data_IF_474591549434
#
_entry.id   IF_474591549434
#
_cell.length_a   1.000
_cell.length_b   1.000
_cell.length_c   1.000
_cell.angle_alpha   90.00
_cell.angle_beta   90.00
_cell.angle_gamma   90.00
#
_symmetry.space_group_name_H-M   'P 1'
#
loop_
_entity.id
_entity.type
_entity.pdbx_description
1 polymer ?
#
# COMPACT_ATOMS: atom_id res chain seq x y z
N UNK A 1 -8.19 9.11 -16.21
CA UNK A 1 -7.06 9.81 -15.06
C UNK A 1 -5.97 8.70 -14.83
N UNK A 2 -4.69 8.60 -14.93
CA UNK A 2 -4.06 7.13 -14.57
C UNK A 2 -3.54 7.91 -13.32
N UNK A 3 -3.22 6.80 -11.92
CA UNK A 3 -2.60 6.81 -10.86
C UNK A 3 -1.70 6.06 -10.58
N UNK A 4 -0.05 5.88 -9.79
CA UNK A 4 0.71 5.03 -9.83
C UNK A 4 0.40 4.40 -8.20
N UNK A 5 0.80 3.14 -8.47
CA UNK A 5 0.82 2.48 -7.26
C UNK A 5 1.90 1.98 -7.13
N UNK A 6 3.03 1.86 -6.19
CA UNK A 6 4.20 1.14 -5.85
C UNK A 6 4.75 -0.53 -5.84
N UNK A 7 5.03 -0.99 -6.82
CA UNK A 7 5.41 -1.88 -7.24
C UNK A 7 6.13 -2.70 -6.13
N UNK A 8 7.20 -2.26 -6.15
CA UNK A 8 8.85 -2.29 -5.24
C UNK A 8 8.16 -3.20 -3.66
N UNK A 9 8.28 -4.50 -3.38
CA UNK A 9 8.03 -4.74 -1.92
C UNK A 9 9.96 -4.74 -1.12
N UNK A 10 10.47 -3.80 -1.94
CA UNK A 10 12.25 -3.91 -1.17
C UNK A 10 11.82 -2.38 0.01
N UNK A 11 11.51 -2.59 1.17
CA UNK A 11 11.41 -1.34 1.55
C UNK A 11 12.11 0.00 1.75
N UNK A 12 14.11 -0.67 1.39
CA UNK A 12 15.20 -0.04 1.08
C UNK A 12 14.43 0.98 -0.11
N UNK A 13 13.66 0.58 -0.88
CA UNK A 13 13.03 1.13 -2.32
C UNK A 13 12.31 2.55 -2.00
N UNK A 14 11.32 2.34 -0.95
CA UNK A 14 10.23 3.03 -0.72
C UNK A 14 10.24 3.80 0.19
N UNK A 15 9.76 5.25 0.34
CA UNK A 15 9.89 6.64 0.99
C UNK A 15 9.10 6.01 2.06
N UNK A 16 8.74 7.15 2.64
CA UNK A 16 7.91 7.28 4.01
C UNK A 16 6.49 7.34 3.47
N UNK A 17 6.18 8.02 2.20
CA UNK A 17 5.11 8.50 1.82
C UNK A 17 4.36 7.06 0.96
N UNK A 18 5.72 6.22 0.13
CA UNK A 18 4.88 4.98 -0.73
C UNK A 18 4.84 3.80 0.43
N UNK A 19 5.35 3.95 1.52
CA UNK A 19 5.30 2.96 2.85
C UNK A 19 3.81 3.25 3.24
N UNK A 20 3.65 4.84 3.74
CA UNK A 20 2.09 5.10 3.86
C UNK A 20 0.78 4.65 2.68
N UNK A 21 1.23 4.80 1.66
CA UNK A 21 0.31 4.66 0.81
C UNK A 21 -0.02 2.56 0.58
N UNK A 22 1.23 1.75 0.84
CA UNK A 22 0.76 0.71 1.23
C UNK A 22 0.26 0.24 2.43
N UNK A 23 0.24 0.57 3.42
CA UNK A 23 -0.39 0.12 4.76
C UNK A 23 -1.50 1.32 4.84
N UNK A 24 -2.45 2.31 3.84
CA UNK A 24 -3.39 2.67 4.21
C UNK A 24 -4.44 1.70 3.21
N UNK A 25 -3.57 1.31 1.94
CA UNK A 25 -4.27 0.36 1.36
C UNK A 25 -5.32 -0.86 2.31
N UNK A 26 -4.39 -1.00 3.05
CA UNK A 26 -4.56 -2.50 4.22
C UNK A 26 -5.15 -1.81 5.62
N UNK A 27 -5.31 -1.09 5.88
CA UNK A 27 -5.58 -0.10 6.90
C UNK A 27 -7.45 0.03 6.81
N UNK A 28 -8.52 0.09 7.87
CA UNK A 28 -9.61 0.91 7.52
C UNK A 28 -9.48 2.20 7.91
N UNK A 29 -10.41 2.82 7.07
CA UNK A 29 -10.28 4.24 7.33
C UNK A 29 -11.25 4.53 8.65
N UNK A 30 -10.27 5.79 9.29
CA UNK A 30 -10.71 6.15 11.11
C UNK A 30 -11.89 7.06 10.79
N UNK A 31 -12.33 7.36 9.88
CA UNK A 31 -13.28 8.71 9.86
C UNK A 31 -14.70 7.83 9.11
N UNK A 32 -14.26 6.92 8.30
CA UNK A 32 -16.25 6.34 7.85
C UNK A 32 -16.06 4.64 8.13
N UNK A 33 -17.46 4.52 8.23
CA UNK A 33 -16.99 3.23 8.80
C UNK A 33 -16.96 1.81 8.45
N UNK A 34 -17.32 2.42 6.76
CA UNK A 34 -17.16 1.03 5.79
C UNK A 34 -16.70 0.84 4.77
N UNK A 35 -15.25 1.88 4.78
CA UNK A 35 -13.79 1.43 4.39
C UNK A 35 -12.72 0.67 4.68
N UNK A 36 -12.43 -0.45 4.27
CA UNK A 36 -11.54 -1.37 4.42
C UNK A 36 -10.41 -0.74 4.74
N UNK A 37 -9.57 0.08 3.76
CA UNK A 37 -8.74 0.39 2.95
C UNK A 37 -9.05 1.12 1.74
N UNK A 38 -7.69 1.97 1.70
CA UNK A 38 -7.49 3.20 0.41
C UNK A 38 -7.16 1.82 -0.52
N UNK A 39 -8.50 2.80 -1.49
CA UNK A 39 -8.94 1.88 -2.75
C UNK A 39 -9.26 3.08 -3.84
N UNK A 40 -9.18 3.44 -5.02
CA UNK A 40 -9.13 4.38 -6.11
C UNK A 40 -10.28 4.63 -6.39
N UNK A 41 -10.90 6.12 -6.76
CA UNK A 41 -12.26 6.75 -6.82
C UNK A 41 -12.52 5.85 -7.82
N UNK A 42 -13.87 6.18 -8.47
CA UNK A 42 -14.55 5.44 -9.21
C UNK A 42 -13.90 6.15 -10.65
N UNK A 43 -13.60 5.41 -11.60
CA UNK A 43 -13.09 6.15 -12.97
C UNK A 43 -11.43 6.32 -13.40
N UNK A 44 -10.95 5.79 -12.15
CA UNK A 44 -9.30 6.35 -11.82
C UNK A 44 -8.66 4.61 -12.40
N UNK A 45 -7.40 5.09 -13.32
CA UNK A 45 -7.14 3.96 -13.56
C UNK A 45 -5.32 3.44 -13.26
N UNK A 46 -5.41 2.63 -11.87
CA UNK A 46 -4.10 2.70 -11.51
C UNK A 46 -3.16 1.46 -11.97
N UNK A 47 -1.81 2.26 -12.26
CA UNK A 47 -0.77 1.22 -12.72
C UNK A 47 0.13 0.99 -11.80
N UNK A 48 1.02 0.02 -12.30
CA UNK A 48 2.57 -0.20 -11.43
C UNK A 48 3.45 0.62 -11.60
N UNK A 49 3.90 1.29 -10.54
CA UNK A 49 5.31 2.09 -11.05
C UNK A 49 6.90 1.64 -11.34
N UNK A 50 6.61 0.06 -11.61
CA UNK A 50 7.93 -0.44 -12.15
C UNK A 50 7.35 -0.41 -13.99
N UNK A 51 6.56 0.09 -14.36
CA UNK A 51 5.88 0.43 -15.55
C UNK A 51 6.80 1.51 -16.07
N UNK A 52 7.36 2.61 -15.02
CA UNK A 52 7.49 3.56 -15.18
C UNK A 52 9.10 3.62 -15.40
N UNK A 53 9.63 2.73 -14.73
CA UNK A 53 11.28 2.68 -14.50
C UNK A 53 12.15 1.71 -15.59
N UNK A 54 11.50 0.77 -16.22
CA UNK A 54 12.78 -0.11 -17.14
C UNK A 54 11.57 -0.66 -18.65
N UNK A 55 11.71 0.95 -19.07
CA UNK A 55 12.11 0.52 -20.55
C UNK A 55 13.25 0.73 -20.65
N UNK A 56 14.51 0.89 -20.22
CA UNK A 56 16.15 0.22 -19.96
C UNK A 56 16.08 -1.07 -20.72
N UNK A 57 16.28 -1.70 -21.75
CA UNK A 57 16.93 -2.62 -22.08
C UNK A 57 15.95 -3.09 -23.02
N UNK A 58 15.76 -3.10 -24.64
CA UNK A 58 15.57 -3.62 -25.82
C UNK A 58 14.32 -3.75 -26.52
N UNK A 59 13.66 -3.15 -26.90
CA UNK A 59 13.07 -3.30 -28.22
C UNK A 59 12.96 -1.51 -28.87
N UNK A 60 13.78 -1.94 -30.11
CA UNK A 60 13.83 -0.74 -30.63
C UNK A 60 12.92 -1.10 -31.69
N UNK A 61 11.46 -0.50 -31.76
CA UNK A 61 10.70 -0.32 -32.90
C UNK A 61 9.47 0.37 -32.24
N UNK A 62 9.25 2.08 -32.42
CA UNK A 62 7.67 2.17 -32.85
C UNK A 62 7.88 3.97 -32.52
N UNK A 63 8.27 4.74 -33.24
CA UNK A 63 7.82 5.90 -34.11
C UNK A 63 5.83 6.46 -33.16
N UNK A 64 6.60 7.71 -32.82
CA UNK A 64 5.22 8.22 -32.70
C UNK A 64 4.38 7.78 -31.77
N UNK A 65 4.44 8.55 -29.85
CA UNK A 65 3.47 8.45 -29.28
C UNK A 65 3.34 9.59 -28.08
N UNK A 66 2.82 9.97 -27.96
CA UNK A 66 2.19 11.22 -27.53
C UNK A 66 3.05 10.65 -25.82
N UNK A 67 3.31 11.89 -25.02
CA UNK A 67 4.73 11.59 -24.14
C UNK A 67 3.32 12.03 -22.59
N UNK A 68 2.32 12.35 -22.54
CA UNK A 68 1.48 12.57 -22.16
C UNK A 68 0.78 11.47 -21.15
N UNK A 69 1.25 10.28 -20.81
CA UNK A 69 -0.07 9.51 -20.61
C UNK A 69 1.08 8.68 -19.30
N UNK A 70 2.11 8.59 -18.95
CA UNK A 70 2.83 8.81 -18.13
C UNK A 70 2.29 9.13 -16.43
N UNK A 71 1.59 8.50 -15.12
CA UNK A 71 1.22 9.18 -14.58
C UNK A 71 2.54 9.86 -13.54
N UNK A 72 1.95 11.24 -13.02
CA UNK A 72 3.41 11.89 -12.43
C UNK A 72 2.80 11.93 -11.24
N UNK A 73 1.90 11.21 -10.44
CA UNK A 73 0.87 11.18 -9.33
C UNK A 73 1.03 9.92 -8.72
N UNK A 74 1.39 9.84 -7.46
CA UNK A 74 0.35 8.23 -6.90
C UNK A 74 -0.98 8.17 -6.37
N UNK A 75 -1.43 7.13 -6.23
CA UNK A 75 -2.54 7.18 -5.39
C UNK A 75 -2.34 7.56 -3.80
N UNK A 76 -3.34 8.80 -3.52
CA UNK A 76 -3.32 9.41 -2.06
C UNK A 76 -4.48 9.96 -1.82
N UNK A 77 -5.43 9.44 -2.60
CA UNK A 77 -6.77 10.07 -2.13
C UNK A 77 -7.57 8.76 -2.54
N UNK A 78 -8.94 8.26 -1.44
CA UNK A 78 -9.82 6.98 -1.54
C UNK A 78 -10.44 7.35 -2.14
N UNK A 79 -11.25 6.12 -2.41
CA UNK A 79 -13.04 6.78 -3.09
C UNK A 79 -13.56 7.44 -1.72
N UNK A 80 -13.47 6.96 -0.63
CA UNK A 80 -14.53 7.60 0.47
C UNK A 80 -13.80 8.74 0.44
N UNK A 81 -13.31 9.48 -0.05
CA UNK A 81 -12.60 10.96 0.43
C UNK A 81 -11.66 11.24 1.16
N UNK A 82 -11.07 10.45 1.81
CA UNK A 82 -9.89 10.84 2.62
C UNK A 82 -8.84 9.88 2.23
N UNK A 83 -7.64 10.88 2.92
CA UNK A 83 -6.32 10.50 2.39
C UNK A 83 -5.36 9.26 3.20
N UNK A 84 -4.25 8.69 3.01
CA UNK A 84 -3.23 7.39 3.50
C UNK A 84 -3.49 7.67 4.87
N UNK A 85 -3.50 9.41 5.42
CA UNK A 85 -3.29 9.69 7.43
C UNK A 85 -4.54 9.14 7.91
N UNK A 86 -5.89 9.54 7.16
CA UNK A 86 -7.57 8.75 7.55
C UNK A 86 -7.30 7.48 7.75
N UNK A 87 -6.74 7.08 6.89
CA UNK A 87 -6.09 5.45 6.43
C UNK A 87 -5.19 4.64 7.63
N UNK A 88 -5.17 5.35 8.87
CA UNK A 88 -3.94 4.90 9.83
C UNK A 88 -2.55 4.81 9.53
N UNK A 89 -1.98 5.23 8.17
CA UNK A 89 -0.93 5.40 7.77
C UNK A 89 0.15 6.84 8.10
N UNK A 90 -0.38 7.16 9.51
CA UNK A 90 0.84 8.65 9.36
C UNK A 90 1.79 8.23 10.80
N UNK A 91 2.94 8.13 10.21
CA UNK A 91 4.30 8.16 11.05
C UNK A 91 4.26 8.48 12.49
N UNK A 92 3.63 10.31 12.35
CA UNK A 92 3.96 11.14 13.77
C UNK A 92 2.71 10.42 14.37
N UNK A 93 1.76 9.98 14.07
CA UNK A 93 0.58 9.46 14.92
C UNK A 93 0.74 7.99 15.21
N UNK A 94 1.17 6.83 15.13
CA UNK A 94 1.71 5.76 15.11
C UNK A 94 2.95 5.97 15.84
N UNK A 95 3.92 6.37 15.48
CA UNK A 95 5.54 6.48 15.79
C UNK A 95 6.18 5.42 15.15
N UNK A 96 7.45 5.81 14.55
CA UNK A 96 8.24 5.08 13.77
C UNK A 96 7.73 3.28 13.65
N UNK A 97 8.27 2.58 15.39
CA UNK A 97 8.66 1.46 15.33
C UNK A 97 7.05 1.11 14.90
N UNK A 98 5.48 1.04 14.76
CA UNK A 98 4.56 0.85 14.66
C UNK A 98 4.39 1.09 12.90
N UNK A 99 4.87 2.48 12.91
CA UNK A 99 4.75 2.66 11.46
C UNK A 99 5.50 1.61 10.35
N UNK A 100 6.83 1.03 11.19
CA UNK A 100 7.70 0.11 10.29
C UNK A 100 7.13 -1.50 10.26
N UNK A 101 6.11 -1.35 11.19
CA UNK A 101 5.58 -2.82 11.56
C UNK A 101 4.74 -3.40 10.88
N UNK A 102 3.83 -2.11 10.58
CA UNK A 102 2.57 -1.86 9.62
C UNK A 102 3.02 -2.00 8.23
N UNK A 103 4.12 -1.34 7.89
CA UNK A 103 5.05 -1.16 7.05
C UNK A 103 5.16 -2.90 5.98
N UNK A 104 5.84 -3.44 6.94
CA UNK A 104 6.37 -4.41 6.67
C UNK A 104 5.52 -5.60 6.41
N UNK A 105 4.21 -6.28 7.45
CA UNK A 105 2.97 -6.38 6.99
C UNK A 105 2.16 -5.88 5.59
N UNK A 106 1.95 -4.80 5.45
CA UNK A 106 1.36 -4.10 3.99
C UNK A 106 2.34 -4.30 2.61
N UNK A 107 3.15 -4.17 3.34
CA UNK A 107 4.48 -5.35 1.83
C UNK A 107 4.24 -6.78 2.05
N UNK A 108 4.23 -7.29 2.73
CA UNK A 108 3.90 -8.97 2.18
C UNK A 108 2.35 -9.36 1.97
N UNK A 109 1.60 -8.23 2.36
CA UNK A 109 0.20 -8.40 2.03
C UNK A 109 0.07 -8.17 0.13
N UNK A 110 0.83 -7.05 -0.39
CA UNK A 110 1.09 -6.60 -1.89
C UNK A 110 2.15 -7.60 -2.15
N UNK A 111 3.24 -8.92 -1.83
CA UNK A 111 3.72 -9.53 -2.64
C UNK A 111 2.57 -10.77 -2.49
N UNK A 112 1.96 -11.06 -1.72
CA UNK A 112 1.08 -12.26 -1.82
C UNK A 112 0.10 -11.88 -3.15
N UNK A 113 -0.72 -10.79 -2.90
CA UNK A 113 -1.19 -10.62 -4.19
C UNK A 113 -0.68 -9.78 -5.48
N UNK A 114 0.46 -10.02 -5.57
CA UNK A 114 1.40 -9.93 -6.43
C UNK A 114 1.33 -11.16 -7.64
N UNK A 115 2.12 -11.91 -6.04
CA UNK A 115 2.09 -13.15 -6.98
C UNK A 115 1.06 -13.93 -7.54
N UNK A 116 -0.33 -13.37 -6.96
CA UNK A 116 -1.03 -13.85 -7.25
C UNK A 116 -2.32 -13.31 -8.49
N UNK A 117 -1.59 -12.07 -9.45
CA UNK A 117 -1.70 -10.98 -9.97
C UNK A 117 -3.09 -10.42 -10.16
N UNK A 118 -3.32 -10.23 -8.36
CA UNK A 118 -4.36 -9.39 -8.10
C UNK A 118 -3.83 -8.08 -7.43
N UNK A 119 -2.83 -7.64 -7.62
CA UNK A 119 -2.02 -6.26 -6.77
C UNK A 119 -2.84 -4.95 -7.60
N UNK A 120 -3.59 -4.93 -8.37
CA UNK A 120 -4.50 -4.01 -8.54
C UNK A 120 -5.46 -4.13 -8.76
N UNK A 121 -6.39 -5.62 -7.67
CA UNK A 121 -7.56 -5.94 -7.61
C UNK A 121 -7.99 -5.37 -6.17
N UNK A 122 -8.01 -3.92 -6.00
CA UNK A 122 -8.48 -3.46 -4.51
C UNK A 122 -9.95 -3.99 -4.04
N UNK A 123 -10.32 -4.48 -4.83
CA UNK A 123 -11.76 -5.09 -4.00
C UNK A 123 -11.41 -6.86 -3.99
N UNK A 124 -10.75 -7.30 -3.79
CA UNK A 124 -10.07 -9.10 -3.75
C UNK A 124 -9.92 -8.85 -1.88
N UNK A 125 -10.80 -10.06 -1.96
CA UNK A 125 -10.28 -10.39 -0.09
C UNK A 125 -10.58 -11.88 -0.01
N UNK A 126 -9.54 -13.01 0.30
CA UNK A 126 -9.67 -14.01 1.08
C UNK A 126 -9.16 -14.48 2.01
N UNK A 127 -9.76 -15.64 3.01
CA UNK A 127 -8.93 -15.40 4.33
C UNK A 127 -7.56 -15.38 4.84
N UNK A 128 -6.81 -15.29 4.04
CA UNK A 128 -5.40 -15.13 4.03
C UNK A 128 -4.68 -13.63 4.08
N UNK A 129 -5.55 -13.17 2.77
CA UNK A 129 -5.68 -11.54 3.14
C UNK A 129 -6.36 -11.13 4.15
N UNK A 130 -7.52 -11.42 4.54
CA UNK A 130 -8.28 -11.19 5.87
C UNK A 130 -7.30 -11.06 7.20
N UNK A 131 -6.85 -12.21 6.97
CA UNK A 131 -5.93 -12.59 8.38
C UNK A 131 -5.18 -11.51 8.69
N UNK A 132 -3.95 -11.35 7.49
CA UNK A 132 -2.58 -10.34 7.84
C UNK A 132 -3.49 -9.22 7.76
N UNK A 133 -4.21 -8.94 7.40
CA UNK A 133 -5.13 -7.24 7.23
C UNK A 133 -5.39 -6.87 8.88
N UNK A 134 -6.02 -7.84 9.41
CA UNK A 134 -6.10 -7.78 11.04
C UNK A 134 -4.76 -7.06 11.87
N UNK A 135 -3.77 -7.92 11.61
CA UNK A 135 -2.41 -7.81 11.73
C UNK A 135 -1.75 -6.06 11.79
N UNK A 136 -2.97 -5.25 11.15
CA UNK A 136 -2.57 -3.75 11.09
C UNK A 136 -3.28 -3.02 12.22
N UNK A 137 -4.42 -3.53 12.42
CA UNK A 137 -5.14 -3.18 13.55
C UNK A 137 -4.59 -3.25 15.28
N UNK A 138 -4.42 -4.46 15.15
CA UNK A 138 -3.66 -5.27 16.44
C UNK A 138 -2.39 -4.55 17.19
N UNK A 139 -2.29 -3.85 18.10
CA UNK A 139 -0.89 -3.61 18.56
C UNK A 139 -0.46 -4.55 19.27
N UNK A 140 0.61 -4.85 19.05
CA UNK A 140 1.83 -5.87 19.78
C UNK A 140 1.50 -5.42 21.39
N UNK A 141 0.65 -6.14 21.75
CA UNK A 141 0.38 -5.95 23.28
C UNK A 141 2.03 -6.37 23.91
N UNK A 142 2.67 -5.61 24.60
CA UNK A 142 4.30 -6.09 25.37
C UNK A 142 3.42 -7.04 26.08
N UNK A 143 4.44 -8.39 25.67
CA UNK A 143 4.17 -9.21 27.07
C UNK A 143 5.06 -9.26 27.72
N UNK A 144 4.94 -8.88 29.17
CA UNK A 144 4.81 -8.45 29.94
C UNK A 144 5.43 -9.77 30.94
N UNK A 145 6.95 -10.02 30.33
CA UNK A 145 7.95 -11.06 31.39
C UNK A 145 7.51 -10.79 32.57
N UNK A 146 7.19 -11.55 32.97
CA UNK A 146 7.04 -11.85 34.63
C UNK A 146 8.23 -12.34 35.19
N UNK A 147 9.27 -11.76 35.72
CA UNK A 147 10.54 -12.50 36.02
C UNK A 147 10.20 -12.94 37.27
N UNK A 148 10.04 -14.50 37.78
CA UNK A 148 9.88 -15.05 38.93
C UNK A 148 11.42 -15.59 39.12
N UNK A 149 12.13 -14.58 40.00
CA UNK A 149 13.15 -15.40 40.51
C UNK A 149 12.93 -16.17 41.98
N UNK A 150 13.33 -17.19 41.87
CA UNK A 150 13.69 -17.49 43.52
C UNK A 150 14.88 -17.21 44.40
#
# INVERSE_FOLDING_TARGET
>A
MRLAYPASHLQSRLNDSLLALKIARHSPCSVCTTCPGLHPPPGIDVVLDEQFGESSLGDLEQYGSDDDDIPSTYLEQCECGHDTRQHNADESELGRGEFERRSRVAIRLDELLQDSGRLLDFDYDDEDITSLRRQMTHHVSKMTVSNSSP
#
